data_IF_620899729455
#
_entry.id   IF_620899729455
#
_cell.length_a   1.000
_cell.length_b   1.000
_cell.length_c   1.000
_cell.angle_alpha   90.00
_cell.angle_beta   90.00
_cell.angle_gamma   90.00
#
_symmetry.space_group_name_H-M   'P 1'
#
loop_
_entity.id
_entity.type
_entity.pdbx_description
1 polymer ?
#
# COMPACT_ATOMS: atom_id res chain seq x y z
N UNK A 1 -40.94 -36.97 -1.79
CA UNK A 1 -39.64 -36.51 -2.47
C UNK A 1 -39.04 -34.98 -1.74
N UNK A 2 -38.49 -35.44 -0.62
CA UNK A 2 -38.20 -34.69 -0.38
C UNK A 2 -36.37 -33.47 -0.76
N UNK A 3 -36.43 -32.55 -1.22
CA UNK A 3 -35.71 -32.08 -1.41
C UNK A 3 -34.83 -31.66 -1.01
N UNK A 4 -33.46 -32.19 -1.18
CA UNK A 4 -32.11 -32.05 0.06
C UNK A 4 -31.52 -30.54 -0.21
N UNK A 5 -31.73 -29.53 0.78
CA UNK A 5 -31.59 -28.13 0.45
C UNK A 5 -29.87 -28.54 -0.31
N UNK A 6 -29.85 -27.94 -1.03
CA UNK A 6 -28.52 -28.12 -1.51
C UNK A 6 -27.42 -27.71 -0.67
N UNK A 7 -26.31 -28.37 -0.27
CA UNK A 7 -25.57 -27.75 0.47
C UNK A 7 -24.47 -27.29 -0.08
N UNK A 8 -24.52 -25.62 -0.01
CA UNK A 8 -24.14 -24.75 -0.68
C UNK A 8 -22.24 -25.01 -0.29
N UNK A 9 -21.90 -24.93 -1.87
CA UNK A 9 -20.41 -25.33 -2.02
C UNK A 9 -19.88 -24.10 -2.47
N UNK A 10 -18.41 -23.54 -1.82
CA UNK A 10 -17.72 -22.70 -2.24
C UNK A 10 -16.42 -22.98 -2.83
N UNK A 11 -15.88 -22.77 -4.06
CA UNK A 11 -14.30 -23.42 -4.29
C UNK A 11 -13.56 -22.06 -4.40
N UNK A 12 -12.09 -21.46 -3.77
CA UNK A 12 -11.76 -20.44 -3.44
C UNK A 12 -10.06 -21.46 -4.30
N UNK A 13 -9.76 -20.44 -5.59
CA UNK A 13 -8.54 -20.71 -6.04
C UNK A 13 -7.20 -20.01 -5.33
N UNK A 14 -6.53 -20.57 -5.27
CA UNK A 14 -5.12 -20.19 -4.56
C UNK A 14 -5.06 -19.79 -2.61
N UNK A 15 -4.18 -20.24 -2.55
CA UNK A 15 -4.00 -20.53 -0.72
C UNK A 15 -3.17 -19.53 -0.29
N UNK A 16 -3.12 -18.29 -0.87
CA UNK A 16 -2.39 -17.28 -0.76
C UNK A 16 -3.27 -16.70 0.76
N UNK A 17 -2.77 -15.61 1.48
CA UNK A 17 -3.08 -14.86 2.81
C UNK A 17 -5.00 -14.34 1.96
N UNK A 18 -5.02 -13.73 0.90
CA UNK A 18 -6.53 -13.58 0.35
C UNK A 18 -6.93 -14.79 0.22
N UNK A 19 -6.74 -15.61 -0.26
CA UNK A 19 -8.15 -17.07 -0.29
C UNK A 19 -8.40 -18.05 1.05
N UNK A 20 -7.03 -17.38 1.61
CA UNK A 20 -7.20 -18.06 3.20
C UNK A 20 -8.16 -17.19 4.05
N UNK A 21 -7.71 -15.46 3.95
CA UNK A 21 -9.12 -15.12 4.57
C UNK A 21 -10.08 -15.10 3.94
N UNK A 22 -10.43 -15.06 2.68
CA UNK A 22 -11.64 -15.60 2.22
C UNK A 22 -12.53 -16.48 2.63
N UNK A 23 -11.58 -18.12 2.77
CA UNK A 23 -12.32 -19.16 3.43
C UNK A 23 -12.46 -18.90 4.79
N UNK A 24 -11.87 -18.30 5.70
CA UNK A 24 -12.02 -17.83 6.64
C UNK A 24 -13.40 -17.15 7.12
N UNK A 25 -13.42 -16.25 6.44
CA UNK A 25 -14.20 -15.28 6.36
C UNK A 25 -15.76 -15.83 6.25
N UNK A 26 -15.82 -16.54 5.54
CA UNK A 26 -17.36 -17.47 4.36
C UNK A 26 -17.26 -18.43 6.07
N UNK A 27 -16.47 -19.38 6.37
CA UNK A 27 -16.97 -20.07 7.32
C UNK A 27 -16.95 -19.65 8.97
N UNK A 28 -16.47 -18.41 9.25
CA UNK A 28 -17.14 -17.56 10.23
C UNK A 28 -18.50 -17.10 10.07
N UNK A 29 -18.88 -16.92 8.57
CA UNK A 29 -20.22 -15.61 8.71
C UNK A 29 -21.36 -17.43 8.58
N UNK A 30 -21.04 -18.73 7.63
CA UNK A 30 -21.54 -19.64 7.94
C UNK A 30 -21.40 -20.72 8.06
N UNK A 31 -20.89 -21.74 8.92
CA UNK A 31 -20.16 -22.71 9.06
C UNK A 31 -20.95 -23.98 8.23
N UNK A 32 -22.12 -24.21 7.76
CA UNK A 32 -22.38 -24.96 7.08
C UNK A 32 -21.83 -25.12 5.54
N UNK A 33 -21.39 -23.99 5.25
CA UNK A 33 -20.95 -23.58 3.72
C UNK A 33 -19.63 -24.80 3.89
N UNK A 34 -19.76 -25.99 2.73
CA UNK A 34 -18.80 -26.65 2.55
C UNK A 34 -17.41 -25.71 1.70
N UNK A 35 -16.43 -25.12 2.14
CA UNK A 35 -15.43 -24.67 1.62
C UNK A 35 -14.18 -25.35 1.02
N UNK A 36 -14.08 -25.02 -0.49
CA UNK A 36 -12.98 -25.84 -0.56
C UNK A 36 -11.87 -25.26 -1.47
N UNK A 37 -10.60 -25.21 -0.71
CA UNK A 37 -9.55 -23.85 -1.34
C UNK A 37 -8.31 -25.08 -2.42
N UNK A 38 -8.36 -24.76 -3.32
CA UNK A 38 -7.48 -25.10 -4.24
C UNK A 38 -6.25 -24.41 -4.64
N UNK A 39 -4.99 -25.18 -4.26
CA UNK A 39 -3.77 -24.81 -4.45
C UNK A 39 -2.95 -25.52 -5.14
N UNK A 40 -2.08 -24.81 -6.18
CA UNK A 40 -1.11 -25.00 -7.34
C UNK A 40 0.12 -25.51 -6.99
N UNK A 41 0.42 -25.09 -6.07
CA UNK A 41 2.05 -25.19 -5.34
C UNK A 41 2.08 -26.66 -4.06
N UNK A 42 2.67 -27.18 -3.90
CA UNK A 42 2.80 -27.84 -2.28
C UNK A 42 2.73 -27.58 -1.14
N UNK A 43 2.34 -26.11 -1.50
CA UNK A 43 2.13 -25.35 0.41
C UNK A 43 1.11 -24.23 0.51
N UNK A 44 0.76 -24.11 1.29
CA UNK A 44 -0.21 -22.44 1.18
C UNK A 44 0.60 -21.65 2.04
N UNK A 45 0.28 -20.05 1.61
CA UNK A 45 1.29 -18.83 2.35
C UNK A 45 1.18 -18.27 1.12
N UNK A 46 1.15 -18.37 -0.88
CA UNK A 46 1.45 -17.72 -1.24
C UNK A 46 3.04 -16.98 -1.41
N UNK A 47 2.59 -15.60 -1.49
CA UNK A 47 4.09 -14.61 -1.77
C UNK A 47 4.13 -14.73 -0.04
N UNK A 48 3.92 -14.98 0.96
CA UNK A 48 4.41 -14.94 2.04
C UNK A 48 5.33 -16.43 2.39
N UNK A 49 6.20 -16.42 2.23
CA UNK A 49 7.42 -17.40 2.28
C UNK A 49 8.57 -16.42 3.06
N UNK A 50 8.83 -17.59 4.04
CA UNK A 50 10.10 -17.34 4.47
C UNK A 50 11.29 -18.04 4.64
N UNK A 51 12.42 -18.00 5.00
CA UNK A 51 13.52 -19.06 4.45
C UNK A 51 15.08 -19.03 5.28
N UNK A 52 15.87 -19.74 5.69
CA UNK A 52 17.04 -19.28 5.74
C UNK A 52 17.84 -18.92 4.61
N UNK A 53 18.64 -17.82 5.10
CA UNK A 53 19.38 -16.48 4.15
C UNK A 53 21.10 -16.16 5.11
N UNK A 54 21.84 -16.35 4.64
CA UNK A 54 23.20 -16.18 4.85
C UNK A 54 23.51 -15.67 6.54
N UNK A 55 22.98 -17.49 6.59
CA UNK A 55 23.44 -17.77 8.38
C UNK A 55 21.70 -17.01 9.09
N UNK A 56 20.84 -16.41 8.94
CA UNK A 56 19.66 -16.20 9.54
C UNK A 56 19.13 -17.32 8.53
N UNK A 57 18.50 -18.07 10.33
CA UNK A 57 17.19 -19.12 9.94
C UNK A 57 16.02 -18.39 9.20
N UNK A 58 15.50 -17.23 10.00
CA UNK A 58 14.27 -17.07 9.21
C UNK A 58 14.43 -15.79 8.46
N UNK A 59 14.15 -15.55 7.48
CA UNK A 59 14.36 -14.54 6.58
C UNK A 59 13.12 -14.35 5.40
N UNK A 60 12.42 -13.16 5.64
CA UNK A 60 11.03 -12.89 4.69
C UNK A 60 11.81 -12.66 3.14
N UNK A 61 11.43 -13.26 2.19
CA UNK A 61 11.46 -13.65 0.84
C UNK A 61 10.93 -12.57 0.07
N UNK A 62 9.59 -11.74 0.45
CA UNK A 62 8.80 -11.08 -0.25
C UNK A 62 8.16 -10.36 0.78
N UNK A 63 6.76 -10.50 1.47
CA UNK A 63 6.07 -9.66 2.56
C UNK A 63 6.46 -9.90 4.10
N UNK A 64 7.20 -9.13 4.09
CA UNK A 64 7.78 -9.04 5.51
C UNK A 64 6.80 -8.34 6.73
N UNK A 65 6.35 -7.19 6.24
CA UNK A 65 5.03 -6.51 7.17
C UNK A 65 3.86 -6.01 6.20
N UNK A 66 2.60 -5.29 7.29
CA UNK A 66 1.53 -4.81 7.01
C UNK A 66 1.43 -3.78 7.42
N UNK A 67 0.73 -3.04 6.89
CA UNK A 67 0.16 -1.20 7.44
C UNK A 67 -1.04 -1.58 8.19
N UNK A 68 -0.94 -1.16 9.65
CA UNK A 68 -2.41 -0.97 10.24
C UNK A 68 -3.59 -0.18 10.34
N UNK A 69 -2.69 0.90 9.13
CA UNK A 69 -4.21 1.74 8.68
C UNK A 69 -5.64 0.98 8.35
N UNK A 70 -5.16 0.30 7.47
CA UNK A 70 -6.40 -0.56 7.57
C UNK A 70 -6.46 -1.89 8.37
N UNK A 71 -7.84 -1.32 9.16
CA UNK A 71 -8.09 -2.22 10.04
C UNK A 71 -8.41 -3.58 10.03
N UNK A 72 -8.62 -3.98 8.14
CA UNK A 72 -9.02 -5.66 8.01
C UNK A 72 -7.80 -6.51 8.66
N UNK A 73 -6.78 -6.18 8.17
CA UNK A 73 -5.54 -7.09 8.35
C UNK A 73 -5.00 -7.09 10.01
N UNK A 74 -5.42 -6.17 10.66
CA UNK A 74 -5.37 -6.04 12.32
C UNK A 74 -6.47 -6.92 13.05
N UNK A 75 -7.87 -6.80 12.62
CA UNK A 75 -9.25 -7.88 13.05
C UNK A 75 -8.75 -9.28 12.57
N UNK A 76 -8.30 -9.91 11.53
CA UNK A 76 -8.24 -10.43 10.98
C UNK A 76 -6.75 -11.71 11.76
N UNK A 77 -5.47 -10.89 12.02
CA UNK A 77 -4.79 -11.02 13.18
C UNK A 77 -5.54 -11.45 14.76
N UNK A 78 -6.15 -10.74 15.05
CA UNK A 78 -7.24 -10.96 16.66
C UNK A 78 -7.70 -12.06 16.26
N UNK A 79 -9.11 -12.35 15.01
CA UNK A 79 -9.55 -13.79 15.07
C UNK A 79 -8.93 -14.85 15.05
N UNK A 80 -7.64 -15.20 14.51
CA UNK A 80 -6.83 -16.29 14.16
C UNK A 80 -5.67 -15.86 15.49
N UNK A 81 -5.74 -15.25 16.67
CA UNK A 81 -5.20 -15.26 18.16
C UNK A 81 -3.57 -15.04 17.64
N UNK A 82 -3.32 -14.30 16.43
CA UNK A 82 -2.23 -13.40 16.69
C UNK A 82 -1.99 -12.01 17.06
N UNK A 83 -2.78 -11.22 17.72
CA UNK A 83 -2.85 -10.41 18.52
C UNK A 83 -1.37 -10.06 19.30
N UNK A 84 -1.02 -11.04 19.90
CA UNK A 84 -0.17 -10.94 21.07
C UNK A 84 1.68 -10.94 20.15
N UNK A 85 1.09 -11.63 19.27
CA UNK A 85 2.58 -11.77 18.25
C UNK A 85 2.97 -9.97 17.54
N UNK A 86 2.16 -9.78 17.02
CA UNK A 86 2.00 -8.48 16.60
C UNK A 86 3.21 -7.40 17.53
N UNK A 87 4.33 -7.32 16.36
CA UNK A 87 5.40 -6.46 16.63
C UNK A 87 5.40 -5.22 15.81
N UNK A 88 6.25 -4.20 16.13
CA UNK A 88 6.51 -2.51 14.96
C UNK A 88 7.78 -2.95 14.85
N UNK A 89 8.86 -2.64 13.47
CA UNK A 89 9.60 -2.14 13.40
C UNK A 89 9.90 -1.57 14.31
N UNK A 90 11.26 -1.55 14.22
CA UNK A 90 12.29 -0.64 15.52
C UNK A 90 12.30 0.64 14.48
N UNK A 91 12.26 1.81 15.29
CA UNK A 91 11.87 3.30 14.17
C UNK A 91 13.31 3.48 13.87
N UNK A 92 12.74 3.55 12.42
CA UNK A 92 13.82 3.61 11.59
C UNK A 92 13.04 5.30 10.64
N UNK A 93 14.01 5.81 9.44
CA UNK A 93 13.76 6.67 8.66
C UNK A 93 14.04 6.23 7.38
N UNK A 94 13.03 6.51 6.23
CA UNK A 94 12.99 6.57 5.14
C UNK A 94 13.83 7.15 4.41
N UNK A 95 14.83 7.30 3.80
CA UNK A 95 15.74 7.79 2.82
C UNK A 95 15.82 7.37 1.20
N UNK A 96 15.83 8.37 0.55
CA UNK A 96 15.92 8.83 -0.74
C UNK A 96 17.74 8.91 -1.21
N UNK A 97 18.36 7.76 -1.99
CA UNK A 97 19.14 7.93 -2.21
C UNK A 97 19.41 9.57 -3.84
N UNK A 98 20.28 10.23 -4.00
CA UNK A 98 20.04 11.43 -4.53
C UNK A 98 21.61 12.08 -4.30
N UNK A 99 22.47 11.69 -4.93
CA UNK A 99 23.67 11.73 -4.71
C UNK A 99 24.31 11.17 -3.44
N UNK A 100 23.91 11.16 -2.61
CA UNK A 100 23.83 10.94 -1.25
C UNK A 100 22.20 10.79 -0.54
N UNK A 101 22.21 10.11 0.36
CA UNK A 101 21.09 9.63 1.35
C UNK A 101 20.42 11.19 1.89
N UNK A 102 19.33 10.94 1.31
CA UNK A 102 18.48 12.70 2.00
C UNK A 102 17.17 11.86 2.77
N UNK A 103 17.02 12.01 4.00
CA UNK A 103 16.11 11.56 4.28
C UNK A 103 15.05 12.08 4.14
N UNK A 104 13.58 11.28 4.00
CA UNK A 104 12.35 11.70 3.47
C UNK A 104 11.66 12.47 4.57
N UNK A 105 10.58 13.90 4.02
CA UNK A 105 10.35 14.48 4.96
C UNK A 105 9.32 13.84 5.44
N UNK A 106 8.23 14.56 7.06
CA UNK A 106 7.72 13.67 7.90
C UNK A 106 6.52 14.16 7.05
N UNK A 107 5.28 13.77 7.33
CA UNK A 107 3.83 13.66 6.62
C UNK A 107 3.96 13.35 5.31
N UNK A 108 4.19 12.58 4.72
CA UNK A 108 3.47 12.01 3.77
C UNK A 108 3.02 10.85 3.35
N UNK A 109 2.06 10.88 2.77
CA UNK A 109 1.32 10.32 2.05
C UNK A 109 1.69 9.15 0.72
N UNK A 110 2.38 8.21 0.83
CA UNK A 110 3.01 7.37 -0.27
C UNK A 110 3.49 8.71 -0.86
N UNK A 111 4.27 9.11 -0.33
CA UNK A 111 5.41 10.29 -1.42
C UNK A 111 4.44 11.62 -1.57
N UNK A 112 3.49 11.96 -1.02
CA UNK A 112 2.61 12.83 -1.67
C UNK A 112 2.93 13.56 -0.45
N UNK A 113 3.20 14.94 -0.41
CA UNK A 113 3.56 16.08 0.81
C UNK A 113 2.03 16.02 1.20
N UNK A 114 1.64 15.72 2.62
CA UNK A 114 0.31 16.31 3.03
C UNK A 114 0.39 17.74 3.65
N UNK A 115 1.89 18.29 3.72
CA UNK A 115 1.97 19.42 3.87
C UNK A 115 3.51 20.28 3.84
N UNK A 116 3.19 21.20 2.84
CA UNK A 116 4.09 21.58 1.81
C UNK A 116 4.97 22.49 2.64
N UNK A 117 4.42 22.21 3.70
CA UNK A 117 5.48 22.87 4.78
C UNK A 117 6.95 22.24 5.16
N UNK A 118 6.16 20.82 5.39
CA UNK A 118 7.28 19.76 5.49
C UNK A 118 8.30 19.59 4.12
N UNK A 119 8.15 20.00 3.02
CA UNK A 119 9.07 19.99 1.98
C UNK A 119 10.22 21.29 2.16
N UNK A 120 9.84 22.38 2.72
CA UNK A 120 10.75 23.59 3.19
C UNK A 120 12.11 23.42 4.14
N UNK A 121 11.58 22.32 5.01
CA UNK A 121 13.05 22.00 5.51
C UNK A 121 13.80 20.54 4.95
N UNK A 122 12.94 19.86 3.67
CA UNK A 122 13.90 19.25 2.94
C UNK A 122 15.03 19.56 2.01
N UNK A 123 15.88 18.81 2.34
CA UNK A 123 17.09 19.12 1.36
C UNK A 123 17.13 18.52 -0.19
N UNK A 124 16.52 17.46 -0.34
CA UNK A 124 15.97 16.86 -1.74
C UNK A 124 15.61 17.41 -2.56
N UNK A 125 14.73 18.46 -2.17
CA UNK A 125 13.84 19.63 -3.39
C UNK A 125 14.68 21.22 -2.91
N UNK A 126 15.10 21.19 -4.19
CA UNK A 126 15.62 22.29 -4.47
C UNK A 126 14.62 23.77 -4.34
N UNK A 127 15.40 24.90 -4.35
CA UNK A 127 14.14 26.15 -4.06
C UNK A 127 13.20 26.31 -4.37
N UNK A 128 13.40 26.58 -6.13
CA UNK A 128 12.65 26.13 -7.25
C UNK A 128 11.55 25.38 -7.13
N UNK A 129 11.90 23.90 -6.62
CA UNK A 129 11.01 22.98 -6.85
C UNK A 129 9.84 22.96 -5.66
N UNK A 130 10.63 23.73 -4.49
CA UNK A 130 9.93 23.92 -3.34
C UNK A 130 9.15 25.40 -3.25
N UNK A 131 8.94 26.39 -4.24
CA UNK A 131 8.08 27.59 -5.13
C UNK A 131 7.35 27.08 -5.31
N UNK A 132 7.52 26.03 -6.79
CA UNK A 132 6.92 25.53 -7.59
C UNK A 132 5.78 24.47 -6.81
N UNK A 133 6.35 23.96 -5.70
CA UNK A 133 4.93 23.16 -4.92
C UNK A 133 3.86 24.10 -4.04
N UNK A 134 4.68 25.03 -3.59
CA UNK A 134 4.04 25.79 -2.72
C UNK A 134 2.62 26.84 -3.41
N UNK A 135 2.83 26.82 -5.06
CA UNK A 135 1.83 26.83 -5.64
C UNK A 135 -0.11 26.16 -5.77
N UNK A 136 0.95 24.67 -4.96
CA UNK A 136 -0.27 23.78 -5.21
C UNK A 136 -1.32 23.89 -4.98
N UNK A 137 -2.16 25.28 -3.50
CA UNK A 137 -3.08 25.08 -3.02
C UNK A 137 -4.23 26.23 -3.57
N UNK A 138 -3.30 26.83 -5.08
CA UNK A 138 -3.48 27.73 -5.63
C UNK A 138 -3.91 27.55 -6.98
N UNK A 139 -3.80 25.81 -7.26
CA UNK A 139 -4.14 25.59 -8.84
C UNK A 139 -5.57 24.97 -8.62
N UNK A 140 -6.31 25.14 -9.96
CA UNK A 140 -7.27 25.00 -10.01
C UNK A 140 -8.08 23.17 -9.84
N UNK A 141 -9.06 23.13 -9.25
CA UNK A 141 -9.34 21.14 -9.14
C UNK A 141 -8.73 20.93 -10.19
N UNK A 142 -8.13 19.58 -10.69
CA UNK A 142 -8.31 18.87 -11.66
C UNK A 142 -9.09 17.48 -11.97
N UNK A 143 -9.85 17.61 -12.92
CA UNK A 143 -10.56 16.42 -13.32
C UNK A 143 -9.83 15.30 -13.28
N UNK A 144 -10.27 14.47 -12.44
CA UNK A 144 -9.58 13.31 -11.96
C UNK A 144 -9.98 11.82 -13.34
N UNK A 145 -10.47 12.02 -14.06
CA UNK A 145 -10.83 11.18 -15.39
C UNK A 145 -9.62 10.61 -15.81
N UNK A 146 -9.31 8.91 -15.82
CA UNK A 146 -8.19 8.62 -16.56
C UNK A 146 -6.65 9.23 -16.40
N UNK A 147 -6.37 10.01 -15.16
CA UNK A 147 -5.17 10.38 -15.14
C UNK A 147 -4.00 9.24 -14.41
N UNK A 148 -2.80 9.32 -14.48
CA UNK A 148 -2.14 8.48 -13.50
C UNK A 148 -1.45 9.42 -12.57
N UNK A 149 -1.15 8.80 -11.26
CA UNK A 149 -0.22 8.82 -10.59
C UNK A 149 0.86 9.97 -10.62
N UNK A 150 1.64 9.58 -11.54
CA UNK A 150 2.69 10.66 -11.76
C UNK A 150 2.44 11.70 -12.64
N UNK A 151 1.14 12.03 -13.86
CA UNK A 151 1.15 12.96 -14.07
C UNK A 151 0.09 14.06 -13.11
N UNK A 152 -0.67 13.53 -11.70
CA UNK A 152 -1.22 14.51 -11.20
C UNK A 152 -0.07 15.14 -10.49
N UNK A 153 0.83 13.86 -9.94
CA UNK A 153 1.58 14.79 -9.23
C UNK A 153 2.74 15.72 -9.64
N UNK A 154 3.13 15.45 -10.87
CA UNK A 154 3.68 16.89 -12.08
C UNK A 154 2.97 17.53 -11.99
N UNK A 155 1.47 17.66 -12.28
CA UNK A 155 0.60 18.88 -13.00
C UNK A 155 0.90 19.76 -11.23
N UNK A 156 0.05 19.17 -9.97
CA UNK A 156 -0.02 19.72 -8.67
C UNK A 156 1.56 20.56 -7.98
N UNK A 157 2.64 19.30 -7.94
CA UNK A 157 3.50 19.61 -7.46
C UNK A 157 4.90 19.70 -8.21
N UNK A 158 4.77 19.78 -9.75
CA UNK A 158 6.28 19.95 -9.96
C UNK A 158 6.99 18.33 -10.18
N UNK A 159 7.55 18.46 -11.45
CA UNK A 159 8.83 17.26 -11.95
C UNK A 159 9.52 16.85 -10.90
N UNK A 160 10.10 17.80 -9.97
CA UNK A 160 11.36 17.48 -9.09
C UNK A 160 10.78 16.81 -7.64
N UNK A 161 8.87 16.91 -7.07
CA UNK A 161 8.67 15.98 -6.37
C UNK A 161 8.05 14.91 -6.52
N UNK A 162 8.09 14.62 -7.88
CA UNK A 162 7.66 13.62 -8.53
C UNK A 162 8.59 12.70 -8.89
N UNK A 163 9.78 13.01 -9.13
CA UNK A 163 10.75 12.60 -9.47
C UNK A 163 11.77 11.94 -8.19
N UNK A 164 11.55 12.99 -7.27
CA UNK A 164 12.73 12.77 -6.26
C UNK A 164 11.67 12.36 -4.48
N UNK A 165 10.52 12.49 -4.64
CA UNK A 165 9.55 12.21 -3.65
C UNK A 165 8.78 10.42 -3.95
N UNK A 166 7.93 11.34 -4.79
CA UNK A 166 6.57 10.31 -5.28
C UNK A 166 7.07 8.47 -5.79
N UNK A 167 8.04 9.12 -6.97
CA UNK A 167 8.09 7.99 -8.03
C UNK A 167 9.37 6.88 -7.02
N UNK A 168 10.90 7.39 -6.47
CA UNK A 168 10.98 6.48 -5.83
C UNK A 168 10.49 5.88 -4.76
N UNK A 169 9.42 6.42 -3.74
CA UNK A 169 8.68 5.71 -3.16
C UNK A 169 7.49 4.13 -3.31
N UNK A 170 6.77 5.06 -4.44
CA UNK A 170 5.48 4.50 -4.70
C UNK A 170 5.83 3.35 -5.85
N UNK A 171 6.98 3.64 -6.80
CA UNK A 171 7.50 2.64 -7.63
C UNK A 171 8.12 1.58 -6.83
N UNK A 172 9.47 2.13 -5.78
CA UNK A 172 9.83 1.06 -5.02
C UNK A 172 9.01 -0.02 -4.45
N UNK A 173 7.56 0.61 -4.03
CA UNK A 173 6.58 -0.30 -3.71
C UNK A 173 5.98 -1.43 -4.32
N UNK A 174 5.58 -1.06 -5.43
CA UNK A 174 4.58 -1.51 -6.44
C UNK A 174 5.76 -2.23 -7.56
N UNK A 175 6.55 -1.55 -7.71
CA UNK A 175 7.17 -2.40 -8.73
C UNK A 175 7.53 -2.09 -10.00
N UNK A 176 6.72 -0.59 -9.84
CA UNK A 176 5.83 0.06 -11.39
C UNK A 176 6.26 1.48 -11.60
N UNK A 177 6.66 1.90 -12.84
CA UNK A 177 6.14 3.11 -13.25
C UNK A 177 4.77 4.02 -12.42
N UNK A 178 4.99 5.51 -12.35
CA UNK A 178 4.11 5.77 -11.54
C UNK A 178 3.30 6.43 -12.76
N UNK A 179 3.40 6.30 -13.73
CA UNK A 179 3.04 6.93 -14.89
C UNK A 179 1.85 5.78 -15.69
N UNK A 180 2.03 4.72 -15.26
CA UNK A 180 1.19 3.77 -15.33
C UNK A 180 0.25 3.62 -14.26
N UNK A 181 0.33 3.94 -13.20
CA UNK A 181 -0.55 3.67 -12.03
C UNK A 181 -1.89 4.78 -12.34
N UNK A 182 -3.27 3.68 -12.43
CA UNK A 182 -4.19 4.64 -12.06
C UNK A 182 -4.42 4.99 -11.27
N UNK A 183 -4.71 6.49 -10.61
CA UNK A 183 -5.27 6.58 -9.53
C UNK A 183 -6.62 6.37 -9.17
N UNK A 184 -7.42 5.73 -9.71
CA UNK A 184 -8.29 4.78 -9.12
C UNK A 184 -8.31 3.30 -8.22
N UNK A 185 -6.65 3.00 -8.75
CA UNK A 185 -6.42 1.91 -7.95
C UNK A 185 -5.79 2.29 -6.72
N UNK A 186 -5.73 3.62 -6.46
CA UNK A 186 -4.93 3.98 -5.23
C UNK A 186 -6.05 5.05 -4.20
N UNK A 187 -6.96 4.23 -3.74
CA UNK A 187 -8.52 5.43 -2.90
C UNK A 187 -8.05 6.28 -2.64
N UNK A 188 -6.95 5.99 -1.44
CA UNK A 188 -6.27 7.14 -0.25
C UNK A 188 -5.44 8.36 -1.21
N UNK A 189 -5.19 8.18 -1.94
CA UNK A 189 -5.00 9.62 -3.12
C UNK A 189 -5.73 10.19 -3.98
N UNK A 190 -6.68 9.73 -4.23
CA UNK A 190 -7.70 9.27 -5.22
C UNK A 190 -8.80 10.37 -4.64
N UNK A 191 -9.02 10.00 -2.82
CA UNK A 191 -9.37 11.15 -2.38
C UNK A 191 -9.06 12.43 -2.28
N UNK A 192 -7.77 12.33 -2.03
CA UNK A 192 -6.97 13.83 -1.76
C UNK A 192 -7.08 14.08 -2.60
N UNK A 193 -7.07 13.81 -3.87
CA UNK A 193 -6.76 14.22 -5.42
C UNK A 193 -8.29 15.43 -5.78
N UNK A 194 -9.23 14.25 -5.07
CA UNK A 194 -10.98 15.04 -5.04
C UNK A 194 -10.96 15.95 -4.71
N UNK A 195 -10.61 16.13 -2.89
CA UNK A 195 -10.74 17.19 -2.39
C UNK A 195 -10.11 18.40 -2.28
N UNK A 196 -9.23 18.28 -3.44
CA UNK A 196 -8.46 19.79 -3.67
C UNK A 196 -7.53 20.48 -2.62
N UNK A 197 -7.47 19.78 -1.55
CA UNK A 197 -6.30 20.12 -0.75
C UNK A 197 -5.55 18.53 0.01
N UNK A 198 -4.75 19.03 -0.47
CA UNK A 198 -3.65 18.49 0.81
C UNK A 198 -3.39 18.82 2.41
N UNK A 199 -4.48 19.59 2.58
CA UNK A 199 -4.45 19.77 3.91
C UNK A 199 -5.60 19.35 4.85
N UNK A 200 -4.96 18.39 5.11
CA UNK A 200 -5.99 18.17 6.89
C UNK A 200 -4.94 17.89 7.53
#
# INVERSE_FOLDING_TARGET
>A
MTERSGERRVVIVGAGITGLACAHRILRGDPSIAVTVLEASGRTGGLIRTSPFAGHVHVDEAADAFLLRNPAARRLADEVGLSGLLTSPASGHASVWHGRLHRLPENLLLGVPTNVLSLARSRLISPLGKMRAALEPFLPRTALDDDSLGRLIRRRFGNEVHERLVDPLVGSIYAADTDDFSLQGMPQLYELAQIGRAHV
#
